data_IF_348560427842
#
_entry.id   IF_348560427842
#
_cell.length_a   1.000
_cell.length_b   1.000
_cell.length_c   1.000
_cell.angle_alpha   90.00
_cell.angle_beta   90.00
_cell.angle_gamma   90.00
#
_symmetry.space_group_name_H-M   'P 1'
#
loop_
_entity.id
_entity.type
_entity.pdbx_description
1 polymer ?
#
# COMPACT_ATOMS: atom_id res chain seq x y z
N UNK A 1 14.52 18.03 -25.68
CA UNK A 1 12.64 17.14 -25.86
C UNK A 1 12.86 17.35 -24.16
N UNK A 2 12.05 18.10 -23.66
CA UNK A 2 11.56 18.18 -22.34
C UNK A 2 10.73 16.67 -22.05
N UNK A 3 11.10 16.17 -20.77
CA UNK A 3 10.13 15.33 -20.14
C UNK A 3 9.08 15.83 -20.01
N UNK A 4 7.68 14.89 -20.27
CA UNK A 4 6.51 15.21 -20.04
C UNK A 4 6.05 15.62 -18.61
N UNK A 5 5.02 16.38 -17.88
CA UNK A 5 5.20 16.46 -16.67
C UNK A 5 4.79 15.21 -16.32
N UNK A 6 4.98 14.25 -14.95
CA UNK A 6 4.00 13.59 -14.08
C UNK A 6 3.04 13.36 -14.00
N UNK A 7 1.86 12.07 -14.64
CA UNK A 7 0.49 12.34 -14.03
C UNK A 7 0.60 12.08 -12.79
N UNK A 8 -0.57 12.06 -12.17
CA UNK A 8 -0.86 11.91 -10.69
C UNK A 8 -1.31 10.36 -10.20
N UNK A 9 -1.06 9.55 -11.51
CA UNK A 9 -1.19 8.13 -11.30
C UNK A 9 0.75 8.21 -11.36
N UNK A 10 0.63 8.13 -12.04
CA UNK A 10 2.71 8.05 -12.24
C UNK A 10 3.50 8.91 -10.39
N UNK A 11 2.67 9.54 -9.99
CA UNK A 11 3.32 9.85 -8.49
C UNK A 11 2.50 8.84 -7.98
N UNK A 12 1.21 8.20 -7.95
CA UNK A 12 1.24 7.35 -7.03
C UNK A 12 1.43 6.33 -7.42
N UNK A 13 2.03 5.68 -8.65
CA UNK A 13 2.85 4.85 -9.07
C UNK A 13 4.24 4.58 -7.99
N UNK A 14 5.05 5.70 -8.50
CA UNK A 14 6.29 6.27 -7.39
C UNK A 14 6.00 6.01 -6.00
N UNK A 15 5.24 6.43 -5.40
CA UNK A 15 5.28 6.03 -4.38
C UNK A 15 5.02 4.84 -3.52
N UNK A 16 4.22 4.06 -4.08
CA UNK A 16 3.80 2.95 -4.22
C UNK A 16 5.20 1.85 -4.32
N UNK A 17 5.31 2.24 -5.53
CA UNK A 17 7.45 1.49 -5.84
C UNK A 17 8.17 1.64 -4.42
N UNK A 18 8.35 2.92 -4.35
CA UNK A 18 9.12 3.39 -3.05
C UNK A 18 8.99 2.45 -1.46
N UNK A 19 7.60 2.44 -1.73
CA UNK A 19 7.01 2.08 -0.10
C UNK A 19 7.26 0.67 -0.07
N UNK A 20 7.27 -0.27 -1.43
CA UNK A 20 6.87 -1.43 -1.52
C UNK A 20 9.08 -2.42 -1.24
N UNK A 21 9.54 -1.04 -1.44
CA UNK A 21 10.91 -1.18 -2.38
C UNK A 21 11.80 -1.00 -0.58
N UNK A 22 11.15 -0.34 0.55
CA UNK A 22 11.69 0.43 1.80
C UNK A 22 11.26 -1.48 2.50
N UNK A 23 9.85 -2.21 2.05
CA UNK A 23 9.61 -3.38 3.32
C UNK A 23 9.86 -4.61 2.69
N UNK A 24 10.66 -4.63 1.31
CA UNK A 24 11.01 -5.51 0.55
C UNK A 24 13.02 -5.55 1.11
N UNK A 25 13.14 -4.40 2.21
CA UNK A 25 14.96 -4.61 1.83
C UNK A 25 15.19 -5.97 2.71
N UNK A 26 16.67 -6.07 2.60
CA UNK A 26 16.95 -7.50 2.99
C UNK A 26 17.41 -6.99 4.37
N UNK A 27 16.44 -8.10 5.26
CA UNK A 27 16.96 -7.95 6.87
C UNK A 27 18.52 -8.37 6.88
N UNK A 28 19.11 -7.55 8.09
CA UNK A 28 20.18 -8.23 8.79
C UNK A 28 20.08 -8.07 10.08
N UNK A 29 20.77 -8.77 10.83
CA UNK A 29 20.99 -8.75 12.47
C UNK A 29 21.27 -7.67 13.00
N UNK A 30 20.91 -7.48 14.27
CA UNK A 30 20.80 -6.04 15.05
C UNK A 30 22.64 -6.42 15.55
N UNK A 31 23.12 -5.64 15.94
CA UNK A 31 24.35 -5.61 16.89
C UNK A 31 24.14 -6.02 17.95
N UNK A 32 23.05 -6.02 18.46
CA UNK A 32 22.36 -6.29 19.69
C UNK A 32 22.44 -7.91 20.08
N UNK A 33 21.59 -8.12 18.95
CA UNK A 33 21.67 -10.12 18.58
C UNK A 33 22.92 -10.66 18.50
N UNK A 34 23.81 -10.19 17.56
CA UNK A 34 25.02 -10.29 17.80
C UNK A 34 25.23 -10.44 18.62
N UNK A 35 25.54 -9.50 19.90
CA UNK A 35 26.32 -9.45 21.34
C UNK A 35 25.66 -10.79 21.73
N UNK A 36 24.45 -11.06 21.90
CA UNK A 36 23.64 -12.09 22.82
C UNK A 36 24.60 -13.56 22.50
N UNK A 37 24.48 -13.76 20.95
CA UNK A 37 24.37 -14.40 20.24
C UNK A 37 25.87 -15.21 20.47
N UNK A 38 26.78 -14.14 20.53
CA UNK A 38 28.22 -14.56 21.12
C UNK A 38 28.64 -14.53 22.42
N UNK A 39 27.80 -14.05 23.41
CA UNK A 39 28.03 -13.94 24.66
C UNK A 39 27.28 -15.72 25.38
N UNK A 40 26.56 -16.05 24.71
CA UNK A 40 26.00 -17.32 24.73
C UNK A 40 26.67 -18.37 24.49
N UNK A 41 27.82 -18.67 23.31
CA UNK A 41 28.91 -19.36 22.51
C UNK A 41 30.01 -19.57 23.91
N UNK A 42 29.80 -18.51 24.73
CA UNK A 42 31.32 -18.78 25.72
C UNK A 42 30.52 -19.62 27.09
N UNK A 43 29.81 -20.28 27.51
CA UNK A 43 29.06 -20.36 28.45
C UNK A 43 28.59 -21.99 28.13
N UNK A 44 29.47 -22.64 28.45
CA UNK A 44 30.08 -24.40 28.21
C UNK A 44 28.63 -25.58 28.22
N UNK A 45 27.58 -25.05 29.20
CA UNK A 45 27.04 -25.75 29.99
C UNK A 45 25.85 -27.02 29.06
N UNK A 46 24.88 -26.04 27.96
CA UNK A 46 23.99 -26.43 27.10
C UNK A 46 23.25 -25.49 26.19
N UNK A 47 23.94 -24.63 25.87
CA UNK A 47 23.45 -23.54 24.81
C UNK A 47 24.10 -22.62 23.77
N UNK A 48 25.11 -23.25 23.24
CA UNK A 48 26.05 -22.76 22.82
C UNK A 48 25.46 -21.47 21.79
N UNK A 49 25.64 -20.79 21.41
CA UNK A 49 25.19 -19.82 20.27
C UNK A 49 25.41 -20.19 19.11
N UNK A 50 24.28 -19.61 18.40
CA UNK A 50 24.70 -20.65 16.81
C UNK A 50 25.44 -19.83 16.40
N UNK A 51 26.13 -20.85 15.32
CA UNK A 51 27.26 -20.92 14.34
C UNK A 51 27.08 -19.51 13.59
N UNK A 52 27.86 -18.50 13.67
CA UNK A 52 27.17 -17.91 12.31
C UNK A 52 27.66 -17.71 10.98
N UNK A 53 28.07 -18.78 10.55
CA UNK A 53 27.56 -19.32 9.02
C UNK A 53 26.39 -19.66 8.95
N UNK A 54 25.70 -20.42 9.83
CA UNK A 54 24.52 -20.99 9.76
C UNK A 54 23.08 -19.86 9.59
N UNK A 55 24.09 -18.85 10.54
CA UNK A 55 22.93 -18.10 10.30
C UNK A 55 23.06 -16.95 9.18
N UNK A 56 24.23 -16.50 8.37
CA UNK A 56 24.48 -15.74 7.16
C UNK A 56 24.10 -17.10 6.54
N UNK A 57 23.71 -18.02 6.16
CA UNK A 57 23.00 -19.40 4.62
C UNK A 57 21.77 -19.05 5.15
N UNK A 58 21.14 -19.27 6.55
CA UNK A 58 19.94 -18.89 6.55
C UNK A 58 19.09 -17.54 6.65
N UNK A 59 19.89 -16.59 6.66
CA UNK A 59 19.58 -15.06 5.90
C UNK A 59 20.03 -14.65 4.47
N UNK A 60 20.73 -15.24 4.04
CA UNK A 60 20.80 -15.39 2.70
C UNK A 60 19.77 -16.45 1.98
N UNK A 61 19.00 -17.04 2.49
CA UNK A 61 17.97 -17.79 2.39
C UNK A 61 16.96 -17.35 2.31
N UNK A 62 16.74 -16.44 3.49
CA UNK A 62 15.36 -15.38 3.78
C UNK A 62 15.28 -14.82 2.92
N UNK A 63 16.79 -13.97 2.89
CA UNK A 63 16.14 -12.41 2.07
C UNK A 63 16.18 -12.85 0.57
N UNK A 64 16.60 -14.04 -0.02
CA UNK A 64 16.29 -14.49 -1.83
C UNK A 64 14.98 -14.55 -1.40
N UNK A 65 14.14 -15.47 -0.72
CA UNK A 65 12.76 -15.76 -0.50
C UNK A 65 11.51 -14.34 -0.62
N UNK A 66 12.60 -13.59 0.41
CA UNK A 66 11.56 -12.07 0.61
C UNK A 66 11.66 -11.27 -0.75
N UNK A 67 12.77 -11.19 -1.46
CA UNK A 67 13.41 -10.71 -2.48
C UNK A 67 12.09 -11.12 -3.80
N UNK A 68 12.52 -12.80 -3.86
CA UNK A 68 11.01 -13.79 -4.69
C UNK A 68 9.84 -13.56 -4.72
N UNK A 69 9.73 -13.38 -2.91
CA UNK A 69 8.01 -12.98 -3.07
C UNK A 69 7.52 -11.47 -3.26
N UNK A 70 8.96 -10.30 -2.81
CA UNK A 70 8.11 -9.08 -3.78
C UNK A 70 8.44 -8.90 -4.86
N UNK A 71 9.11 -9.39 -5.78
CA UNK A 71 8.59 -9.39 -7.39
C UNK A 71 7.65 -10.10 -7.72
N UNK A 72 7.17 -11.27 -7.22
CA UNK A 72 5.67 -11.78 -7.42
C UNK A 72 4.69 -10.79 -7.03
N UNK A 73 4.27 -10.30 -5.91
CA UNK A 73 3.46 -9.56 -5.44
C UNK A 73 3.60 -8.34 -5.67
N UNK A 74 4.22 -7.56 -5.99
CA UNK A 74 4.50 -6.38 -6.68
C UNK A 74 4.87 -5.77 -7.79
N UNK A 75 4.29 -6.95 -8.64
CA UNK A 75 4.09 -6.92 -9.91
C UNK A 75 4.21 -5.61 -10.62
N UNK A 76 5.32 -5.01 -11.74
CA UNK A 76 5.27 -3.55 -12.32
C UNK A 76 3.07 -3.09 -12.58
N UNK A 77 2.95 -3.48 -13.30
CA UNK A 77 1.58 -3.85 -13.49
C UNK A 77 0.52 -3.66 -12.97
N UNK A 78 0.84 -4.77 -11.72
CA UNK A 78 -0.06 -4.99 -10.56
C UNK A 78 -0.14 -2.94 -9.95
N UNK A 79 0.93 -3.18 -9.58
CA UNK A 79 1.11 -1.60 -9.03
C UNK A 79 0.83 -0.49 -9.78
N UNK A 80 0.58 -0.21 -11.57
CA UNK A 80 0.19 0.26 -12.09
C UNK A 80 -1.06 0.40 -11.59
N UNK A 81 -1.83 -0.73 -11.76
CA UNK A 81 -3.27 -0.54 -11.70
C UNK A 81 -3.70 -0.53 -10.33
N UNK A 82 -3.33 -0.67 -9.28
CA UNK A 82 -3.77 -0.22 -7.79
C UNK A 82 -3.39 1.44 -7.34
N UNK A 83 -2.21 1.96 -8.51
CA UNK A 83 -2.75 4.07 -8.97
C UNK A 83 -3.87 3.91 -9.71
N UNK A 84 -3.85 3.27 -10.34
CA UNK A 84 -5.27 3.45 -11.25
C UNK A 84 -6.71 3.55 -10.33
N UNK A 85 -6.67 2.47 -9.28
CA UNK A 85 -7.88 2.17 -8.62
C UNK A 85 -8.04 3.26 -7.46
N UNK A 86 -6.71 3.20 -7.12
CA UNK A 86 -7.16 4.91 -5.77
C UNK A 86 -7.43 5.88 -6.45
N UNK A 87 -6.87 6.25 -7.98
CA UNK A 87 -7.15 7.56 -8.61
C UNK A 87 -8.92 7.66 -8.43
N UNK A 88 -9.05 6.28 -9.10
CA UNK A 88 -10.87 6.57 -9.16
C UNK A 88 -11.50 6.76 -8.09
N UNK A 89 -10.91 5.55 -6.93
CA UNK A 89 -11.42 5.74 -6.24
C UNK A 89 -11.36 7.37 -5.28
N UNK A 90 -10.75 8.27 -5.76
CA UNK A 90 -10.35 9.42 -5.12
C UNK A 90 -11.34 10.46 -5.67
N UNK A 91 -11.60 10.02 -7.04
CA UNK A 91 -13.19 10.73 -8.39
C UNK A 91 -14.20 10.61 -7.58
N UNK A 92 -14.55 9.30 -7.44
CA UNK A 92 -15.92 9.01 -7.46
C UNK A 92 -15.89 9.35 -5.78
N UNK A 93 -15.38 9.57 -4.88
CA UNK A 93 -14.97 10.00 -3.74
C UNK A 93 -15.68 11.49 -3.08
N UNK A 94 -14.88 12.35 -4.69
CA UNK A 94 -14.86 13.82 -4.95
C UNK A 94 -16.77 13.70 -5.44
N UNK A 95 -16.92 13.25 -6.37
CA UNK A 95 -18.08 12.97 -7.21
C UNK A 95 -19.57 12.84 -5.89
N UNK A 96 -19.57 12.03 -5.11
CA UNK A 96 -20.21 11.86 -3.74
C UNK A 96 -20.06 12.85 -3.38
N UNK A 97 -19.30 13.60 -2.52
CA UNK A 97 -19.28 14.75 -1.54
C UNK A 97 -19.58 16.28 -2.50
N UNK A 98 -19.59 16.40 -3.84
CA UNK A 98 -20.47 17.01 -4.55
C UNK A 98 -21.93 17.38 -4.05
N UNK A 99 -22.49 16.12 -4.46
CA UNK A 99 -23.89 15.66 -4.85
C UNK A 99 -24.48 15.44 -3.42
N UNK A 100 -23.69 14.86 -2.40
CA UNK A 100 -24.29 14.83 -1.44
C UNK A 100 -24.28 16.69 -0.12
N UNK A 101 -23.81 17.26 -0.98
CA UNK A 101 -23.80 18.82 -1.24
C UNK A 101 -25.14 19.53 -1.60
N UNK A 102 -25.80 18.75 -2.17
CA UNK A 102 -26.76 19.33 -3.05
C UNK A 102 -28.01 18.78 -2.85
N UNK A 103 -28.08 17.64 -1.98
CA UNK A 103 -29.32 16.54 -1.20
C UNK A 103 -29.83 17.76 -0.39
N UNK A 104 -29.56 18.44 0.51
CA UNK A 104 -29.98 19.28 1.50
C UNK A 104 -30.57 20.60 1.74
N UNK A 105 -30.73 21.08 0.42
CA UNK A 105 -31.07 22.27 0.46
C UNK A 105 -32.79 22.10 -0.41
N UNK A 106 -33.78 21.98 0.90
CA UNK A 106 -35.35 22.06 0.21
C UNK A 106 -35.92 21.72 1.69
N UNK A 107 -35.89 23.18 2.41
CA UNK A 107 -36.87 23.17 3.04
C UNK A 107 -36.72 24.86 3.32
N UNK A 108 -37.66 25.73 3.17
CA UNK A 108 -37.78 27.26 2.97
C UNK A 108 -37.16 27.92 4.34
N UNK A 109 -37.11 28.96 3.70
CA UNK A 109 -36.55 30.36 4.86
C UNK A 109 -36.22 31.38 4.04
N UNK A 110 -36.69 32.13 3.66
CA UNK A 110 -37.27 33.40 3.43
C UNK A 110 -35.47 33.97 4.97
N UNK A 111 -34.60 34.55 4.57
CA UNK A 111 -34.33 36.38 5.33
C UNK A 111 -32.51 37.12 4.22
N UNK A 112 -32.61 38.07 4.21
CA UNK A 112 -31.68 38.84 3.18
C UNK A 112 -30.44 38.29 4.20
N UNK A 113 -29.55 38.91 3.71
CA UNK A 113 -27.87 39.18 3.82
C UNK A 113 -27.73 37.70 4.32
N UNK A 114 -26.83 37.32 2.98
CA UNK A 114 -25.73 36.08 2.96
C UNK A 114 -24.32 36.79 2.57
N UNK A 115 -23.42 36.93 3.40
CA UNK A 115 -22.01 37.13 3.43
C UNK A 115 -21.45 35.84 2.62
N UNK A 116 -20.59 36.33 1.62
CA UNK A 116 -20.25 34.95 1.19
C UNK A 116 -19.28 33.91 1.43
N UNK A 117 -19.54 33.41 2.05
CA UNK A 117 -19.19 31.86 2.65
C UNK A 117 -18.20 31.40 1.43
N UNK A 118 -16.52 32.19 1.30
CA UNK A 118 -15.61 31.25 1.21
C UNK A 118 -15.29 29.45 1.96
N UNK A 119 -16.16 28.48 1.65
CA UNK A 119 -16.39 27.25 1.79
C UNK A 119 -15.99 26.30 1.23
N UNK A 120 -15.34 26.00 0.29
CA UNK A 120 -14.18 25.51 0.51
C UNK A 120 -13.77 24.84 1.54
N UNK A 121 -14.14 24.05 2.47
CA UNK A 121 -13.77 23.38 3.65
C UNK A 121 -12.60 22.20 3.05
N UNK A 122 -11.64 23.17 3.76
CA UNK A 122 -10.10 22.68 3.51
C UNK A 122 -10.00 21.63 4.69
N UNK A 123 -10.46 20.71 4.79
CA UNK A 123 -11.12 19.72 5.71
C UNK A 123 -11.71 19.06 5.60
N UNK A 124 -12.41 18.46 4.20
CA UNK A 124 -12.95 16.99 4.15
C UNK A 124 -11.31 15.97 3.99
N UNK A 125 -11.36 15.53 5.27
CA UNK A 125 -10.44 14.53 5.93
C UNK A 125 -10.75 13.45 4.92
N UNK A 126 -10.18 13.41 3.29
CA UNK A 126 -10.08 12.11 2.95
C UNK A 126 -9.34 10.97 3.22
N UNK A 127 -8.63 11.26 4.37
CA UNK A 127 -7.71 10.46 5.33
C UNK A 127 -8.32 9.41 6.31
N UNK A 128 -10.07 9.84 6.15
CA UNK A 128 -10.24 9.25 7.26
C UNK A 128 -10.79 7.67 6.91
N UNK A 129 -9.78 6.93 7.46
CA UNK A 129 -10.01 5.04 7.30
C UNK A 129 -11.16 4.68 7.73
N UNK A 130 -12.22 5.60 7.53
CA UNK A 130 -14.05 4.25 7.64
C UNK A 130 -14.55 4.05 6.43
N UNK A 131 -13.98 4.74 5.52
CA UNK A 131 -14.26 4.59 4.00
C UNK A 131 -13.66 3.11 3.46
N UNK A 132 -12.70 2.47 4.28
CA UNK A 132 -12.30 1.41 3.78
C UNK A 132 -12.92 0.05 3.43
N UNK A 133 -13.59 -0.26 2.17
CA UNK A 133 -14.50 -1.17 2.23
C UNK A 133 -14.16 -2.47 2.91
N UNK A 134 -15.45 -3.28 3.62
CA UNK A 134 -14.89 -4.42 4.40
C UNK A 134 -13.77 -5.65 3.54
N UNK A 135 -13.31 -6.07 3.88
CA UNK A 135 -12.12 -6.65 3.21
C UNK A 135 -12.60 -8.08 3.08
N UNK A 136 -12.45 -8.84 1.48
CA UNK A 136 -12.51 -10.10 1.43
C UNK A 136 -12.21 -10.80 2.31
N UNK A 137 -12.85 -11.97 3.07
CA UNK A 137 -12.48 -12.46 4.22
C UNK A 137 -11.91 -13.88 4.10
N UNK A 138 -11.35 -13.36 2.93
CA UNK A 138 -10.27 -14.74 2.37
C UNK A 138 -10.07 -14.33 1.03
N UNK A 139 -8.12 -14.09 0.51
CA UNK A 139 -7.70 -14.63 -0.43
C UNK A 139 -8.01 -15.83 -1.36
N UNK A 140 -8.90 -15.69 -2.30
CA UNK A 140 -9.34 -17.50 -2.78
C UNK A 140 -7.76 -17.80 -3.15
N UNK A 141 -7.21 -18.82 -2.27
CA UNK A 141 -5.69 -19.74 -2.74
C UNK A 141 -6.07 -20.28 -3.53
N UNK A 142 -7.27 -20.71 -4.41
CA UNK A 142 -7.10 -22.09 -5.60
C UNK A 142 -8.13 -21.16 -6.66
N UNK A 143 -7.92 -20.37 -7.69
CA UNK A 143 -8.30 -19.98 -8.64
C UNK A 143 -7.45 -20.40 -9.79
N UNK A 144 -7.56 -21.30 -10.29
CA UNK A 144 -7.39 -22.20 -11.42
C UNK A 144 -7.35 -20.90 -12.80
N UNK A 145 -5.99 -20.97 -13.33
CA UNK A 145 -5.62 -19.56 -14.25
C UNK A 145 -6.51 -19.54 -15.19
N UNK A 146 -7.93 -19.83 -15.23
CA UNK A 146 -8.74 -20.54 -16.43
C UNK A 146 -9.66 -19.41 -16.79
N UNK A 147 -10.05 -18.17 -15.45
CA UNK A 147 -11.30 -17.65 -15.57
C UNK A 147 -11.02 -16.37 -15.38
N UNK A 148 -9.84 -15.65 -16.64
CA UNK A 148 -10.09 -14.16 -17.47
C UNK A 148 -10.90 -14.56 -18.50
N UNK A 149 -12.42 -13.99 -18.50
CA UNK A 149 -12.81 -13.73 -20.15
C UNK A 149 -12.05 -12.92 -21.15
N UNK A 150 -11.30 -14.29 -21.68
CA UNK A 150 -11.02 -13.75 -23.12
C UNK A 150 -11.87 -13.42 -24.25
N UNK A 151 -12.85 -12.45 -23.88
CA UNK A 151 -13.81 -12.11 -25.03
C UNK A 151 -13.47 -10.55 -25.57
N UNK A 152 -13.09 -11.10 -26.35
CA UNK A 152 -13.47 -9.94 -27.73
C UNK A 152 -12.51 -8.89 -28.43
N UNK A 153 -11.77 -9.04 -29.21
CA UNK A 153 -12.26 -8.14 -30.70
C UNK A 153 -11.74 -9.04 -31.66
N UNK A 154 -13.00 -8.97 -32.35
CA UNK A 154 -12.90 -9.39 -33.82
C UNK A 154 -13.38 -8.21 -34.33
#
# INVERSE_FOLDING_TARGET
MAPNPPTIVSLKQSFLITQTRLLSQPLAPTNAWRNHNNSNREQEDNAAGLPEKAVDDALFKLNHRLQQHARRVYAPQATRHVAEQIDQLYWNAAEAATTGAHAGDGEDDDDEDREVVEGLSVGADLGTMRLFFPRPNSFPMNVPAVLYPTDRYT
#
